data_IF_809735949420
#
_entry.id   IF_809735949420
#
_cell.length_a   1.000
_cell.length_b   1.000
_cell.length_c   1.000
_cell.angle_alpha   90.00
_cell.angle_beta   90.00
_cell.angle_gamma   90.00
#
_symmetry.space_group_name_H-M   'P 1'
#
loop_
_entity.id
_entity.type
_entity.pdbx_description
1 polymer ?
#
# COMPACT_ATOMS: atom_id res chain seq x y z
N UNK A 1 -19.22 -7.39 -22.26
CA UNK A 1 -18.09 -7.12 -22.33
C UNK A 1 -18.14 -5.19 -21.50
N UNK A 2 -17.70 -4.43 -21.95
CA UNK A 2 -17.48 -3.39 -22.07
C UNK A 2 -18.27 -3.02 -20.32
N UNK A 3 -19.48 -3.53 -20.16
CA UNK A 3 -20.41 -3.05 -19.04
C UNK A 3 -20.24 -3.98 -17.79
N UNK A 4 -19.13 -5.17 -17.80
CA UNK A 4 -18.83 -6.05 -16.53
C UNK A 4 -17.81 -5.06 -15.63
N UNK A 5 -16.79 -4.22 -16.50
CA UNK A 5 -15.71 -3.49 -15.80
C UNK A 5 -16.07 -2.73 -14.96
N UNK A 6 -17.16 -2.33 -15.29
CA UNK A 6 -17.67 -1.20 -14.52
C UNK A 6 -18.17 -1.34 -13.15
N UNK A 7 -19.05 -2.71 -13.31
CA UNK A 7 -19.56 -2.83 -12.27
C UNK A 7 -18.68 -3.39 -10.94
N UNK A 8 -17.28 -3.73 -11.67
CA UNK A 8 -16.38 -3.89 -10.07
C UNK A 8 -15.78 -2.95 -9.67
N UNK A 9 -15.86 -1.64 -10.42
CA UNK A 9 -15.10 0.09 -9.89
C UNK A 9 -16.61 0.39 -9.03
N UNK A 10 -17.56 0.10 -9.09
CA UNK A 10 -18.80 0.96 -8.47
C UNK A 10 -18.93 0.49 -7.40
N UNK A 11 -18.75 -0.35 -6.61
CA UNK A 11 -19.08 -0.87 -5.39
C UNK A 11 -18.23 -0.18 -4.09
N UNK A 12 -17.70 0.26 -4.48
CA UNK A 12 -16.91 1.57 -2.78
C UNK A 12 -17.37 3.31 -3.17
N UNK A 13 -19.02 3.49 -3.23
CA UNK A 13 -19.22 4.80 -3.39
C UNK A 13 -20.57 5.11 -2.04
N UNK A 14 -20.37 4.87 -1.02
CA UNK A 14 -20.90 5.27 0.12
C UNK A 14 -20.50 6.54 1.04
N UNK A 15 -21.49 7.42 0.57
CA UNK A 15 -21.75 9.05 1.02
C UNK A 15 -21.10 9.60 2.06
N UNK A 16 -19.90 9.77 2.91
CA UNK A 16 -19.87 10.39 4.09
C UNK A 16 -19.86 12.40 4.18
N UNK A 17 -21.24 13.06 4.18
CA UNK A 17 -21.24 13.78 4.19
C UNK A 17 -21.09 14.75 5.87
N UNK A 18 -20.07 15.40 6.15
CA UNK A 18 -19.54 15.97 7.25
C UNK A 18 -19.00 17.13 6.89
N UNK A 19 -19.08 18.45 7.15
CA UNK A 19 -18.71 19.87 7.02
C UNK A 19 -17.92 20.40 7.90
N UNK A 20 -17.03 21.01 8.32
CA UNK A 20 -16.61 21.52 8.95
C UNK A 20 -15.96 23.01 7.87
N UNK A 21 -16.32 24.35 7.40
CA UNK A 21 -16.56 25.41 8.45
C UNK A 21 -15.35 26.20 9.65
N UNK A 22 -14.74 27.35 8.85
CA UNK A 22 -13.50 28.45 9.95
C UNK A 22 -12.87 27.75 9.71
N UNK A 23 -11.68 28.95 9.68
CA UNK A 23 -11.81 30.40 10.04
C UNK A 23 -9.79 30.90 9.92
N UNK A 24 -9.92 32.03 9.40
CA UNK A 24 -8.69 33.07 9.57
C UNK A 24 -7.21 32.81 9.35
N UNK A 25 -6.52 34.32 8.86
CA UNK A 25 -5.30 34.33 9.64
C UNK A 25 -4.45 34.46 7.99
N UNK A 26 -4.15 35.69 7.30
CA UNK A 26 -3.34 36.83 7.69
C UNK A 26 -1.92 36.70 7.31
N UNK A 27 -1.52 37.30 6.35
CA UNK A 27 -0.36 38.19 5.85
C UNK A 27 1.17 37.68 6.34
N UNK A 28 1.57 37.00 5.32
CA UNK A 28 3.16 37.24 4.95
C UNK A 28 3.52 37.82 3.47
N UNK A 29 4.21 38.81 4.41
CA UNK A 29 5.20 39.89 3.29
C UNK A 29 6.16 39.50 3.02
N UNK A 30 6.44 38.77 2.38
CA UNK A 30 7.76 38.28 1.28
C UNK A 30 8.27 39.63 0.77
N UNK A 31 9.51 40.59 1.53
CA UNK A 31 10.43 41.25 0.66
C UNK A 31 11.89 41.33 1.37
N UNK A 32 12.49 40.57 0.41
CA UNK A 32 13.85 40.42 -0.01
C UNK A 32 14.93 41.29 0.88
N UNK A 33 16.06 40.84 1.17
CA UNK A 33 17.18 41.81 1.74
C UNK A 33 18.67 40.86 1.46
N UNK A 34 19.24 40.53 0.73
CA UNK A 34 20.68 40.58 0.44
C UNK A 34 21.32 41.40 1.49
N UNK A 35 22.88 40.53 1.53
CA UNK A 35 23.84 41.01 1.83
C UNK A 35 25.06 40.20 3.30
N UNK A 36 25.51 39.13 2.57
CA UNK A 36 27.42 39.09 2.22
C UNK A 36 27.95 40.17 3.35
N UNK A 37 28.66 39.78 3.72
CA UNK A 37 30.23 39.59 4.18
C UNK A 37 31.26 38.99 4.89
N UNK A 38 32.32 38.75 4.31
CA UNK A 38 33.55 38.26 4.85
C UNK A 38 34.15 38.26 5.92
N UNK A 39 34.96 37.26 6.46
CA UNK A 39 36.54 37.37 7.17
C UNK A 39 36.92 36.01 7.50
N UNK A 40 37.73 35.33 7.27
CA UNK A 40 39.30 35.14 7.27
C UNK A 40 39.90 34.22 8.57
N UNK A 41 39.94 33.36 8.30
CA UNK A 41 41.30 32.66 8.54
C UNK A 41 41.95 31.86 10.43
N UNK A 42 42.46 30.94 10.22
CA UNK A 42 43.38 30.35 11.17
C UNK A 42 43.45 29.48 12.06
N UNK A 43 43.16 28.25 12.07
CA UNK A 43 44.41 27.21 13.37
C UNK A 43 44.63 27.69 14.26
N UNK A 44 44.15 26.43 15.20
CA UNK A 44 45.11 25.38 15.86
C UNK A 44 44.53 24.26 16.41
N UNK A 45 44.97 23.24 16.46
CA UNK A 45 45.20 21.86 17.37
C UNK A 45 44.80 21.90 18.66
N UNK A 46 43.72 21.50 19.71
CA UNK A 46 44.72 20.76 20.85
C UNK A 46 43.41 19.85 21.42
N UNK A 47 43.68 18.50 21.86
CA UNK A 47 42.41 17.84 22.14
C UNK A 47 42.22 17.24 23.92
N UNK A 48 41.28 17.93 24.44
CA UNK A 48 40.88 17.18 25.25
C UNK A 48 39.26 16.85 25.79
N UNK A 49 38.67 16.03 26.30
CA UNK A 49 38.26 16.25 27.76
C UNK A 49 36.31 16.08 26.80
N UNK A 50 35.79 14.92 26.69
CA UNK A 50 34.53 14.36 27.07
C UNK A 50 33.80 15.12 28.19
N UNK A 51 33.46 16.16 28.41
CA UNK A 51 31.95 15.98 29.51
C UNK A 51 30.83 15.80 28.45
N UNK A 52 30.11 15.12 29.42
CA UNK A 52 28.74 14.30 29.32
C UNK A 52 27.91 15.97 29.04
N UNK A 53 27.41 16.47 27.96
CA UNK A 53 26.05 17.43 27.90
C UNK A 53 24.96 16.54 27.72
N UNK A 54 24.53 16.61 29.00
CA UNK A 54 22.53 16.63 28.98
C UNK A 54 22.36 16.80 28.25
N UNK A 55 22.36 16.99 27.06
CA UNK A 55 21.24 17.47 25.75
C UNK A 55 20.09 17.65 26.69
N UNK A 56 19.61 18.72 27.19
CA UNK A 56 18.38 19.33 27.61
C UNK A 56 17.86 19.37 25.95
N UNK A 57 16.73 18.23 24.93
CA UNK A 57 16.17 18.52 24.20
C UNK A 57 14.90 19.79 24.74
N UNK A 58 15.22 20.92 24.63
CA UNK A 58 14.30 21.78 24.31
C UNK A 58 13.48 21.45 23.23
N UNK A 59 11.90 21.18 23.66
CA UNK A 59 11.18 20.13 23.04
C UNK A 59 10.54 21.72 21.84
N UNK A 60 10.92 21.52 20.71
CA UNK A 60 10.40 22.53 19.75
C UNK A 60 8.74 22.34 19.67
N UNK A 61 7.96 23.39 19.56
CA UNK A 61 6.74 23.48 19.87
C UNK A 61 5.79 22.62 18.84
N UNK A 62 5.03 21.25 19.73
CA UNK A 62 3.46 20.95 19.41
C UNK A 62 3.48 20.22 18.37
N UNK A 63 3.92 19.79 17.87
CA UNK A 63 4.27 18.65 16.47
C UNK A 63 4.14 17.77 17.17
N UNK A 64 2.90 16.23 17.02
CA UNK A 64 3.24 15.54 16.71
C UNK A 64 4.52 14.28 16.90
N UNK A 65 4.83 13.42 17.23
CA UNK A 65 6.36 12.46 16.93
C UNK A 65 5.77 12.17 15.24
N UNK A 66 6.74 12.64 14.40
CA UNK A 66 6.28 11.61 12.87
C UNK A 66 6.19 10.65 13.15
N UNK A 67 5.43 9.96 12.47
CA UNK A 67 5.57 8.00 12.06
C UNK A 67 6.69 7.26 12.15
N UNK A 68 6.98 6.30 12.58
CA UNK A 68 8.03 5.56 12.06
C UNK A 68 8.06 4.58 10.89
N UNK A 69 8.65 4.01 10.34
CA UNK A 69 8.50 2.89 9.39
C UNK A 69 8.27 1.56 10.28
N UNK A 70 8.81 1.54 11.46
CA UNK A 70 8.25 0.35 12.21
C UNK A 70 6.46 0.27 12.83
N UNK A 71 5.92 1.56 12.42
CA UNK A 71 5.12 2.23 13.37
C UNK A 71 4.03 1.52 11.91
N UNK A 72 4.40 2.17 10.48
CA UNK A 72 4.02 1.71 9.45
C UNK A 72 3.26 -0.03 9.45
N UNK A 73 4.39 -0.68 9.13
CA UNK A 73 4.98 -1.46 9.23
C UNK A 73 3.68 -2.83 9.98
N UNK A 74 3.64 -2.15 11.66
CA UNK A 74 2.87 -2.76 12.44
C UNK A 74 1.32 -2.83 11.99
N UNK A 75 0.88 -1.26 11.62
CA UNK A 75 0.00 -0.96 11.38
C UNK A 75 -0.84 -1.80 9.57
N UNK A 76 0.31 -2.24 8.76
CA UNK A 76 0.39 -2.80 7.56
C UNK A 76 -0.31 -4.35 8.19
N UNK A 77 -0.05 -5.13 9.32
CA UNK A 77 0.26 -6.19 9.32
C UNK A 77 -1.02 -6.61 10.20
N UNK A 78 -1.37 -5.29 10.99
CA UNK A 78 -2.81 -5.69 11.70
C UNK A 78 -4.08 -5.45 10.85
N UNK A 79 -4.01 -4.94 9.77
CA UNK A 79 -4.79 -4.41 7.76
C UNK A 79 -4.73 -5.73 7.87
N UNK A 80 -3.45 -6.46 7.00
CA UNK A 80 -3.62 -7.39 6.25
C UNK A 80 -4.45 -8.66 7.32
N UNK A 81 -4.28 -8.76 8.66
CA UNK A 81 -4.62 -9.63 9.59
C UNK A 81 -5.81 -9.54 10.04
N UNK A 82 -6.78 -8.26 10.09
CA UNK A 82 -7.84 -7.96 10.61
C UNK A 82 -8.87 -8.15 9.94
N UNK A 83 -8.93 -8.00 8.38
CA UNK A 83 -10.21 -7.84 7.39
C UNK A 83 -10.45 -8.66 7.55
N UNK A 84 -11.81 -8.34 6.45
CA UNK A 84 -13.40 -9.71 6.28
C UNK A 84 -13.36 -10.52 4.88
N UNK A 85 -12.93 -11.58 4.50
CA UNK A 85 -13.11 -12.24 3.64
C UNK A 85 -14.45 -12.42 2.69
N UNK A 86 -15.39 -11.69 3.67
CA UNK A 86 -16.96 -11.89 3.34
C UNK A 86 -17.25 -10.41 2.93
N UNK A 87 -16.37 -9.31 3.02
CA UNK A 87 -16.36 -8.37 2.25
C UNK A 87 -15.08 -7.79 1.07
N UNK A 88 -14.56 -9.43 0.61
CA UNK A 88 -13.87 -9.03 -0.19
C UNK A 88 -12.27 -8.90 0.28
N UNK A 89 -11.83 -8.42 1.44
CA UNK A 89 -10.88 -7.98 2.22
C UNK A 89 -9.83 -9.20 2.11
N UNK A 90 -8.22 -8.51 2.04
CA UNK A 90 -7.00 -9.82 2.09
C UNK A 90 -7.49 -10.02 3.82
N UNK A 91 -7.20 -11.58 3.93
CA UNK A 91 -6.83 -11.62 5.42
C UNK A 91 -5.99 -13.02 5.30
N UNK A 92 -4.81 -12.61 6.31
CA UNK A 92 -4.17 -13.66 6.48
C UNK A 92 -3.94 -13.65 7.69
N UNK A 93 -3.02 -15.03 8.15
CA UNK A 93 -2.84 -15.58 8.99
C UNK A 93 -2.09 -14.19 9.70
N UNK A 94 -1.46 -14.10 11.00
CA UNK A 94 -0.98 -13.36 11.78
C UNK A 94 0.65 -13.21 11.38
N UNK A 95 1.41 -14.58 11.18
CA UNK A 95 2.69 -14.80 10.78
C UNK A 95 3.14 -13.73 9.35
N UNK A 96 1.92 -14.49 8.55
CA UNK A 96 1.88 -13.70 6.91
C UNK A 96 2.06 -12.81 7.01
N UNK A 97 1.14 -11.67 7.92
CA UNK A 97 0.97 -10.59 7.55
C UNK A 97 2.19 -10.05 8.16
N UNK A 98 3.09 -10.65 9.20
CA UNK A 98 4.22 -9.64 9.99
C UNK A 98 5.20 -10.16 8.97
N UNK A 99 4.74 -11.16 8.12
CA UNK A 99 6.08 -11.16 7.04
C UNK A 99 5.98 -10.23 5.83
N UNK A 100 4.64 -10.37 5.56
CA UNK A 100 4.65 -9.30 3.82
C UNK A 100 4.66 -7.68 4.43
N UNK A 101 3.89 -7.12 5.46
CA UNK A 101 3.94 -6.25 6.17
C UNK A 101 5.29 -5.55 5.32
N UNK A 102 6.40 -5.18 5.84
CA UNK A 102 7.76 -5.10 5.61
C UNK A 102 8.18 -4.49 4.24
N UNK A 103 7.28 -5.75 3.39
CA UNK A 103 8.27 -5.89 2.45
C UNK A 103 6.66 -5.16 1.09
N UNK A 104 6.12 -4.89 1.97
CA UNK A 104 4.72 -3.95 0.91
C UNK A 104 5.30 -2.65 1.39
N UNK A 105 5.67 -2.09 2.86
CA UNK A 105 5.91 -1.17 2.92
C UNK A 105 7.16 0.02 2.47
N UNK A 106 8.08 -1.13 2.20
CA UNK A 106 9.41 -0.96 1.72
C UNK A 106 8.97 -0.73 -0.41
N UNK A 107 7.57 -1.21 -0.86
CA UNK A 107 7.35 -1.29 -2.51
C UNK A 107 6.87 0.30 -2.09
N UNK A 108 5.95 0.83 -1.26
CA UNK A 108 5.25 1.97 -1.02
C UNK A 108 6.42 3.23 -0.59
N UNK A 109 6.93 2.95 0.37
CA UNK A 109 7.54 3.76 0.78
C UNK A 109 7.18 4.93 1.93
N UNK A 110 7.67 5.15 3.16
CA UNK A 110 6.85 5.60 4.56
C UNK A 110 6.90 7.37 4.18
N UNK A 111 7.59 7.67 3.15
CA UNK A 111 7.91 8.72 3.05
C UNK A 111 6.61 9.70 2.14
N UNK A 112 6.09 8.34 0.82
CA UNK A 112 4.96 8.63 0.19
C UNK A 112 3.48 8.50 1.30
N UNK A 113 3.46 7.75 2.42
CA UNK A 113 1.84 7.48 2.41
C UNK A 113 2.34 9.42 3.65
N UNK A 114 3.54 9.37 3.81
CA UNK A 114 3.65 10.91 5.02
C UNK A 114 3.05 11.98 4.00
N UNK A 115 3.58 11.92 2.69
CA UNK A 115 3.21 12.83 1.36
C UNK A 115 1.62 12.87 1.49
N UNK A 116 1.26 11.36 1.55
CA UNK A 116 0.05 11.70 1.13
C UNK A 116 -1.07 11.12 2.52
N UNK A 117 -0.68 11.96 3.44
CA UNK A 117 -1.16 12.51 5.10
C UNK A 117 -1.47 10.98 5.36
N UNK A 118 -1.00 10.24 4.83
CA UNK A 118 -1.90 8.26 5.52
C UNK A 118 -1.27 8.21 6.70
N UNK A 119 -2.03 8.30 7.95
CA UNK A 119 -1.01 7.60 9.23
C UNK A 119 -1.29 6.38 9.32
N UNK A 120 -0.49 5.77 10.41
CA UNK A 120 -0.45 4.19 10.37
C UNK A 120 -2.41 4.03 11.15
N UNK A 121 -2.15 4.88 12.25
CA UNK A 121 -3.88 4.28 12.30
C UNK A 121 -5.18 3.86 11.01
N UNK A 122 -5.20 5.25 10.55
CA UNK A 122 -5.86 5.11 8.83
C UNK A 122 -5.39 3.93 8.36
N UNK A 123 -3.86 3.21 7.90
CA UNK A 123 -3.39 2.37 7.59
C UNK A 123 -3.92 0.79 8.16
N UNK A 124 -4.10 1.04 9.30
CA UNK A 124 -4.68 -0.46 10.37
C UNK A 124 -5.65 -0.52 10.14
N UNK A 125 -6.98 0.38 9.81
CA UNK A 125 -8.07 -0.05 9.14
C UNK A 125 -8.32 -0.63 7.74
N UNK A 126 -9.02 -2.15 8.37
CA UNK A 126 -9.08 -2.69 7.21
C UNK A 126 -10.06 -2.69 5.62
N UNK A 127 -10.84 -1.39 6.23
CA UNK A 127 -11.78 -0.64 5.14
C UNK A 127 -10.35 0.21 4.44
N UNK A 128 -9.31 0.78 5.07
CA UNK A 128 -8.17 1.53 4.07
C UNK A 128 -8.46 1.41 2.61
N UNK A 129 -8.82 2.17 1.74
CA UNK A 129 -8.28 2.53 0.43
C UNK A 129 -7.91 3.25 -0.12
N UNK A 130 -6.59 3.51 -0.57
CA UNK A 130 -5.82 4.21 -1.08
C UNK A 130 -4.89 3.72 -2.97
N UNK A 131 -5.90 4.72 -4.04
CA UNK A 131 -5.67 4.22 -5.26
C UNK A 131 -4.14 4.05 -5.45
N UNK A 132 -3.73 2.89 -5.81
CA UNK A 132 -2.59 2.62 -6.38
C UNK A 132 -1.41 3.97 -7.31
N UNK A 133 -2.72 4.35 -7.75
CA UNK A 133 -1.99 6.08 -8.47
C UNK A 133 -1.30 7.10 -7.61
N UNK A 134 -1.95 6.74 -6.49
CA UNK A 134 -1.60 8.06 -5.19
C UNK A 134 -0.58 7.45 -4.64
N UNK A 135 -0.26 6.38 -4.60
CA UNK A 135 1.13 5.83 -3.86
C UNK A 135 1.81 6.08 -4.64
N UNK A 136 1.63 5.76 -6.00
CA UNK A 136 2.80 5.77 -7.32
C UNK A 136 2.78 4.46 -7.62
N UNK A 137 2.18 3.53 -7.36
CA UNK A 137 3.07 2.59 -7.50
C UNK A 137 3.12 2.05 -9.03
N UNK A 138 4.12 1.43 -8.96
CA UNK A 138 4.55 0.91 -10.63
C UNK A 138 4.66 -0.31 -10.85
N UNK A 139 5.05 -0.73 -11.95
CA UNK A 139 4.78 -2.15 -12.34
C UNK A 139 6.01 -2.94 -11.21
N UNK A 140 7.29 -2.20 -11.33
CA UNK A 140 7.98 -3.02 -10.44
C UNK A 140 8.02 -3.37 -8.80
N UNK A 141 7.23 -1.80 -8.15
CA UNK A 141 6.52 -1.85 -7.05
C UNK A 141 5.25 -2.76 -6.77
N UNK A 142 4.74 -3.04 -7.48
CA UNK A 142 3.26 -3.71 -7.83
C UNK A 142 3.97 -5.60 -7.89
N UNK A 143 4.90 -5.12 -8.85
CA UNK A 143 5.52 -7.00 -8.81
C UNK A 143 6.19 -7.42 -7.71
N UNK A 144 6.85 -6.33 -6.78
CA UNK A 144 7.10 -6.09 -5.54
C UNK A 144 6.42 -6.85 -4.29
N UNK A 145 5.52 -6.21 -4.38
CA UNK A 145 4.21 -6.47 -3.68
C UNK A 145 3.64 -8.00 -3.57
N UNK A 146 3.69 -8.01 -5.34
CA UNK A 146 2.94 -9.87 -5.20
C UNK A 146 3.86 -10.91 -4.95
N UNK A 147 5.03 -10.31 -5.09
CA UNK A 147 6.18 -11.79 -5.25
C UNK A 147 6.52 -11.72 -3.57
N UNK A 148 6.14 -10.75 -2.46
CA UNK A 148 6.04 -10.98 -1.25
C UNK A 148 5.13 -12.21 -0.71
N UNK A 149 3.97 -12.01 -1.58
CA UNK A 149 3.02 -13.30 -0.97
C UNK A 149 3.80 -14.74 -1.49
N UNK A 150 4.35 -15.05 -1.80
CA UNK A 150 5.70 -16.52 -2.31
C UNK A 150 6.34 -16.56 -1.42
N UNK A 151 7.33 -15.23 -0.74
CA UNK A 151 8.14 -15.10 -0.21
C UNK A 151 8.10 -15.50 1.05
N UNK A 152 6.11 -15.27 1.45
CA UNK A 152 5.92 -15.04 3.04
C UNK A 152 5.14 -16.38 2.71
N UNK A 153 4.86 -17.35 1.87
CA UNK A 153 4.72 -19.01 1.89
C UNK A 153 3.04 -18.65 1.95
N UNK A 154 2.47 -17.47 1.37
CA UNK A 154 0.99 -17.10 0.95
C UNK A 154 0.60 -17.80 -0.15
N UNK A 155 -0.67 -18.56 -0.35
CA UNK A 155 -1.33 -19.29 -1.82
C UNK A 155 -2.09 -17.89 -2.24
N UNK A 156 -1.19 -17.19 -3.39
CA UNK A 156 -1.57 -16.40 -4.34
C UNK A 156 -2.46 -16.71 -5.31
N UNK A 157 -2.10 -18.48 -5.82
CA UNK A 157 -3.22 -19.20 -6.54
C UNK A 157 -4.55 -19.74 -5.77
N UNK A 158 -4.26 -19.89 -4.22
CA UNK A 158 -5.72 -20.36 -3.69
C UNK A 158 -6.49 -18.74 -3.25
N UNK A 159 -5.97 -17.89 -3.00
CA UNK A 159 -6.34 -16.74 -2.98
C UNK A 159 -7.01 -15.92 -3.75
N UNK A 160 -6.25 -15.94 -4.91
CA UNK A 160 -7.14 -15.77 -6.87
C UNK A 160 -8.38 -16.41 -6.90
N UNK A 161 -8.36 -17.84 -6.42
CA UNK A 161 -9.03 -18.70 -7.01
C UNK A 161 -10.62 -18.79 -6.33
N UNK A 162 -10.20 -17.99 -4.76
CA UNK A 162 -11.49 -17.54 -3.86
C UNK A 162 -11.76 -16.32 -4.02
N UNK A 163 -11.21 -15.78 -4.36
CA UNK A 163 -11.43 -14.58 -5.12
C UNK A 163 -12.49 -14.49 -6.49
N UNK A 164 -12.06 -15.64 -7.64
CA UNK A 164 -12.44 -15.19 -8.59
C UNK A 164 -13.82 -15.77 -8.87
N UNK A 165 -13.69 -17.20 -8.12
CA UNK A 165 -14.99 -18.21 -7.70
C UNK A 165 -16.35 -17.80 -7.06
N UNK A 166 -15.94 -16.77 -6.08
CA UNK A 166 -16.79 -15.68 -5.54
C UNK A 166 -18.16 -15.52 -6.38
N UNK A 167 -19.08 -16.53 -6.05
CA UNK A 167 -20.89 -16.94 -6.70
C UNK A 167 -21.23 -17.76 -7.84
N UNK A 168 -19.68 -18.45 -7.79
CA UNK A 168 -19.65 -19.24 -9.06
C UNK A 168 -20.04 -20.80 -8.63
N UNK A 169 -19.34 -21.08 -7.15
CA UNK A 169 -19.24 -22.08 -6.65
C UNK A 169 -17.86 -23.05 -6.32
N UNK A 170 -17.89 -23.95 -5.01
CA UNK A 170 -16.73 -24.31 -4.77
C UNK A 170 -16.31 -25.53 -6.18
N UNK A 171 -16.84 -26.02 -6.72
CA UNK A 171 -16.33 -26.48 -7.76
C UNK A 171 -15.10 -25.96 -8.59
N UNK A 172 -15.61 -24.86 -9.14
CA UNK A 172 -15.02 -24.00 -9.78
C UNK A 172 -14.05 -23.07 -8.94
N UNK A 173 -14.32 -23.04 -8.07
CA UNK A 173 -12.97 -22.85 -6.91
C UNK A 173 -11.65 -23.51 -7.10
N UNK A 174 -12.13 -24.67 -6.49
CA UNK A 174 -11.44 -25.88 -6.17
C UNK A 174 -10.67 -26.36 -7.87
N UNK A 175 -11.08 -25.93 -8.88
CA UNK A 175 -10.79 -26.17 -10.29
C UNK A 175 -9.57 -25.18 -10.53
N UNK A 176 -9.91 -23.70 -10.32
CA UNK A 176 -9.17 -22.43 -10.59
C UNK A 176 -7.66 -22.59 -9.74
N UNK A 177 -7.78 -23.01 -8.69
CA UNK A 177 -7.24 -23.25 -7.42
C UNK A 177 -5.91 -24.48 -8.21
N UNK A 178 -6.33 -25.35 -8.85
CA UNK A 178 -5.75 -26.41 -9.28
C UNK A 178 -4.66 -26.29 -10.60
N UNK A 179 -5.68 -25.61 -11.58
CA UNK A 179 -5.27 -25.92 -13.04
C UNK A 179 -4.73 -24.27 -13.39
N UNK A 180 -4.93 -22.96 -12.42
CA UNK A 180 -4.09 -21.46 -12.76
C UNK A 180 -2.72 -21.90 -12.79
N UNK A 181 -2.59 -20.90 -13.61
CA UNK A 181 -0.82 -20.63 -14.24
C UNK A 181 -0.45 -19.47 -12.87
N UNK A 182 0.58 -20.19 -12.08
CA UNK A 182 0.57 -19.24 -11.14
C UNK A 182 1.83 -17.52 -11.64
N UNK A 183 2.17 -17.80 -13.09
CA UNK A 183 2.77 -17.04 -13.81
C UNK A 183 1.65 -16.34 -14.29
N UNK A 184 0.46 -16.55 -14.82
CA UNK A 184 -0.79 -15.72 -15.13
C UNK A 184 -1.49 -15.08 -14.09
N UNK A 185 -1.68 -15.72 -13.12
CA UNK A 185 -2.19 -15.19 -11.74
C UNK A 185 -1.17 -13.78 -11.05
N UNK A 186 0.09 -13.89 -11.38
CA UNK A 186 0.87 -13.07 -10.64
C UNK A 186 0.66 -12.02 -11.62
N UNK A 187 0.93 -11.94 -13.47
CA UNK A 187 1.18 -11.14 -14.20
C UNK A 187 -0.25 -10.65 -14.12
N UNK A 188 -1.69 -10.77 -14.05
CA UNK A 188 -2.83 -9.98 -13.94
C UNK A 188 -2.76 -9.55 -12.56
N UNK A 189 -2.51 -9.97 -11.30
CA UNK A 189 -2.57 -9.01 -9.93
C UNK A 189 -1.30 -8.10 -9.93
N UNK A 190 0.20 -8.26 -10.47
CA UNK A 190 0.83 -7.01 -10.78
C UNK A 190 0.18 -6.11 -11.90
N UNK A 191 -0.60 -6.54 -12.73
CA UNK A 191 -0.48 -5.31 -13.51
C UNK A 191 -2.28 -5.04 -13.18
N UNK A 192 -3.17 -5.08 -12.14
CA UNK A 192 -4.37 -4.72 -11.31
C UNK A 192 -3.50 -3.88 -10.16
N UNK A 193 -2.49 -4.33 -9.73
CA UNK A 193 -1.86 -3.15 -8.47
C UNK A 193 -0.97 -1.85 -9.37
N UNK A 194 -0.55 -2.28 -10.07
CA UNK A 194 -0.45 -0.86 -11.10
C UNK A 194 -0.80 0.20 -11.69
N UNK A 195 -2.12 -0.44 -11.94
CA UNK A 195 -3.04 0.41 -12.77
C UNK A 195 -2.54 -0.02 -14.30
N UNK A 196 -1.87 -1.18 -14.82
CA UNK A 196 -1.95 -1.26 -15.92
C UNK A 196 -3.18 -2.31 -16.56
N UNK A 197 -2.64 -2.44 -17.72
CA UNK A 197 -3.84 -3.01 -18.74
C UNK A 197 -3.67 -4.48 -18.48
N UNK A 198 -4.13 -5.10 -17.73
CA UNK A 198 -4.11 -6.57 -17.24
C UNK A 198 -5.20 -7.70 -17.94
N UNK A 199 -5.65 -6.56 -19.09
CA UNK A 199 -6.59 -7.77 -20.11
C UNK A 199 -6.31 -8.90 -20.51
N UNK A 200 -5.33 -8.44 -21.58
CA UNK A 200 -4.44 -9.64 -21.87
C UNK A 200 -3.90 -10.64 -21.19
N UNK A 201 -3.27 -10.44 -19.57
CA UNK A 201 -3.52 -11.33 -18.70
C UNK A 201 -4.53 -12.37 -18.51
N UNK A 202 -5.55 -11.34 -17.89
CA UNK A 202 -7.11 -11.82 -17.45
C UNK A 202 -7.20 -12.60 -18.96
N UNK A 203 -7.30 -12.19 -20.11
CA UNK A 203 -7.70 -12.97 -21.37
C UNK A 203 -7.03 -14.71 -21.39
N UNK A 204 -5.55 -14.45 -21.21
CA UNK A 204 -4.89 -15.68 -21.26
C UNK A 204 -4.77 -16.37 -20.49
N UNK A 205 -5.38 -15.95 -18.85
CA UNK A 205 -6.17 -16.63 -18.24
C UNK A 205 -7.21 -17.87 -18.16
N UNK A 206 -8.18 -16.96 -18.77
CA UNK A 206 -9.42 -17.22 -19.07
C UNK A 206 -9.93 -18.11 -20.55
N UNK A 207 -8.44 -18.15 -21.10
CA UNK A 207 -8.42 -18.74 -22.06
C UNK A 207 -7.67 -20.63 -22.10
N UNK A 208 -7.26 -19.76 -21.23
CA UNK A 208 -6.37 -21.52 -20.24
C UNK A 208 -7.20 -22.36 -19.39
N UNK A 209 -8.44 -21.63 -18.33
CA UNK A 209 -9.34 -22.12 -17.53
C UNK A 209 -10.57 -22.51 -18.08
N UNK A 210 -11.13 -21.33 -19.31
CA UNK A 210 -12.25 -22.15 -19.95
C UNK A 210 -12.49 -23.47 -20.18
N UNK A 211 -11.55 -24.15 -20.87
CA UNK A 211 -11.78 -25.70 -21.34
C UNK A 211 -11.89 -26.71 -20.05
N UNK A 212 -11.02 -26.22 -19.12
CA UNK A 212 -10.84 -27.55 -18.23
C UNK A 212 -11.88 -27.12 -16.46
N UNK A 213 -12.36 -25.63 -16.36
CA UNK A 213 -13.00 -25.41 -15.39
C UNK A 213 -14.55 -25.52 -15.63
N UNK A 214 -14.71 -25.68 -16.96
CA UNK A 214 -16.30 -25.49 -17.35
C UNK A 214 -17.01 -24.18 -16.76
N UNK A 215 -16.11 -23.27 -17.16
CA UNK A 215 -16.48 -21.80 -16.22
C UNK A 215 -17.88 -21.13 -17.53
N UNK A 216 -18.74 -20.57 -17.03
CA UNK A 216 -19.81 -20.07 -17.43
C UNK A 216 -19.06 -19.12 -18.83
N UNK A 217 -19.98 -19.43 -20.24
CA UNK A 217 -19.60 -18.51 -21.06
C UNK A 217 -19.77 -16.58 -20.86
N UNK A 218 -18.79 -15.94 -20.61
CA UNK A 218 -19.17 -14.89 -20.10
C UNK A 218 -20.02 -13.90 -21.32
#
# INVERSE_FOLDING_TARGET
>A
MRKLLVTLASLLLVAGVVGCSGSSGSDGSAATTTAADEATTTAADDPTTTEADEATTTAPDGEAPVASRDDYVAAMADNLSSGSADEGQLVLERDEAECMAPRWIDAMTVEVLQEQQVTPAELADPGFSISSSDLGIDADAAAAMVDAFGACEVDLVGLFAGAFAQGLGDDVEACVAREADPALVRDVLVAAFSGGDGEAALSALLDQLGPVCDLPDA
#
